data_IF_339288900280
#
_entry.id   IF_339288900280
#
_cell.length_a   1.000
_cell.length_b   1.000
_cell.length_c   1.000
_cell.angle_alpha   90.00
_cell.angle_beta   90.00
_cell.angle_gamma   90.00
#
_symmetry.space_group_name_H-M   'P 1'
#
loop_
_entity.id
_entity.type
_entity.pdbx_description
1 polymer ?
#
# COMPACT_ATOMS: atom_id res chain seq x y z
N UNK A 1 -7.99 -8.56 7.48
CA UNK A 1 -8.52 -8.38 8.98
C UNK A 1 -6.95 -8.05 9.01
N UNK A 2 -6.17 -7.38 10.04
CA UNK A 2 -5.45 -6.88 11.06
C UNK A 2 -4.19 -8.00 10.48
N UNK A 3 -4.56 -9.37 10.04
CA UNK A 3 -3.02 -10.10 9.80
C UNK A 3 -2.96 -10.58 7.93
N UNK A 4 -4.21 -9.92 7.33
CA UNK A 4 -4.67 -9.80 5.76
C UNK A 4 -3.37 -9.05 4.89
N UNK A 5 -2.97 -7.72 5.69
CA UNK A 5 -2.38 -7.08 4.99
C UNK A 5 -1.00 -6.14 5.72
N UNK A 6 -0.03 -5.77 4.92
CA UNK A 6 0.85 -5.06 5.54
C UNK A 6 0.85 -3.32 4.44
N UNK A 7 0.96 -2.17 4.98
CA UNK A 7 0.38 -0.85 4.83
C UNK A 7 1.72 -0.67 4.99
N UNK A 8 1.90 0.60 4.26
CA UNK A 8 3.13 1.06 3.98
C UNK A 8 3.05 2.74 3.87
N UNK A 9 3.71 3.77 4.16
CA UNK A 9 3.92 5.37 3.83
C UNK A 9 5.47 5.81 4.10
N UNK A 10 5.37 6.38 2.54
CA UNK A 10 6.49 7.09 2.15
C UNK A 10 6.31 8.65 2.64
N UNK A 11 7.07 9.39 3.08
CA UNK A 11 6.67 11.21 3.00
C UNK A 11 7.83 11.45 2.65
N UNK A 12 8.07 12.45 1.83
CA UNK A 12 9.55 12.76 1.16
C UNK A 12 9.15 14.72 0.32
N UNK A 13 9.98 15.07 1.07
CA UNK A 13 10.02 16.56 0.42
C UNK A 13 9.65 16.68 -1.25
N UNK A 14 9.06 17.69 -1.80
CA UNK A 14 8.89 17.83 -3.18
C UNK A 14 9.79 18.20 -4.12
N UNK A 15 10.77 18.63 -3.39
CA UNK A 15 12.04 19.09 -4.14
C UNK A 15 12.90 17.86 -3.81
N UNK A 16 13.01 16.73 -3.48
CA UNK A 16 13.79 15.71 -3.38
C UNK A 16 14.63 15.21 -4.83
N UNK A 17 15.85 15.09 -5.18
CA UNK A 17 16.10 15.24 -6.70
C UNK A 17 15.27 14.14 -7.38
N UNK A 18 15.41 12.91 -6.55
CA UNK A 18 14.35 11.24 -6.86
C UNK A 18 12.74 11.59 -7.39
N UNK A 19 12.62 12.91 -6.85
CA UNK A 19 11.18 12.55 -6.87
C UNK A 19 10.79 13.67 -7.70
N UNK A 20 10.14 13.38 -9.01
CA UNK A 20 9.86 14.17 -10.29
C UNK A 20 8.52 14.84 -9.80
N UNK A 21 8.32 15.99 -10.56
CA UNK A 21 6.98 16.69 -10.55
C UNK A 21 6.09 16.34 -11.18
N UNK A 22 5.73 15.30 -12.33
CA UNK A 22 4.67 14.66 -12.68
C UNK A 22 4.04 13.25 -11.61
N UNK A 23 3.12 13.88 -11.50
CA UNK A 23 2.79 12.49 -10.41
C UNK A 23 2.53 11.23 -11.26
N UNK A 24 2.45 10.50 -12.25
CA UNK A 24 2.59 9.42 -12.81
C UNK A 24 4.49 8.95 -12.89
N UNK A 25 5.20 10.14 -13.13
CA UNK A 25 6.37 9.46 -12.86
C UNK A 25 7.05 9.21 -11.62
N UNK A 26 6.42 10.33 -10.65
CA UNK A 26 6.23 9.93 -9.27
C UNK A 26 5.78 8.47 -8.86
N UNK A 27 5.04 7.95 -8.89
CA UNK A 27 4.46 6.67 -8.85
C UNK A 27 5.57 5.71 -9.84
N UNK A 28 5.95 6.14 -10.40
CA UNK A 28 6.90 5.28 -11.41
C UNK A 28 8.30 4.94 -10.26
N UNK A 29 8.56 5.70 -9.70
CA UNK A 29 9.69 6.16 -9.11
C UNK A 29 9.64 4.96 -7.51
N UNK A 30 8.00 5.16 -6.52
CA UNK A 30 8.03 4.92 -5.88
C UNK A 30 7.29 3.40 -5.40
N UNK A 31 6.95 3.22 -6.55
CA UNK A 31 6.08 2.16 -6.99
C UNK A 31 7.64 1.12 -7.16
N UNK A 32 8.51 1.49 -7.90
CA UNK A 32 9.74 0.92 -8.40
C UNK A 32 10.31 0.47 -6.89
N UNK A 33 10.15 0.88 -5.71
CA UNK A 33 10.63 0.20 -4.45
C UNK A 33 9.76 -1.09 -4.01
N UNK A 34 8.41 -1.02 -4.56
CA UNK A 34 7.50 -1.97 -3.86
C UNK A 34 7.70 -3.23 -4.98
N UNK A 35 7.98 -2.87 -6.19
CA UNK A 35 8.81 -3.86 -7.13
C UNK A 35 10.05 -4.40 -7.02
N UNK A 36 10.96 -3.60 -6.73
CA UNK A 36 12.28 -4.44 -6.45
C UNK A 36 12.02 -5.13 -5.13
N UNK A 37 11.49 -4.73 -3.88
CA UNK A 37 10.98 -5.39 -2.99
C UNK A 37 10.69 -6.85 -3.34
N UNK A 38 9.30 -6.98 -4.50
CA UNK A 38 8.83 -7.91 -4.25
C UNK A 38 9.42 -9.13 -5.76
N UNK A 39 10.65 -8.65 -6.31
CA UNK A 39 11.96 -9.00 -6.89
C UNK A 39 13.03 -9.95 -6.21
N UNK A 40 13.06 -9.33 -4.73
CA UNK A 40 13.91 -9.60 -3.50
C UNK A 40 13.14 -11.03 -3.11
N UNK A 41 11.89 -11.04 -2.97
CA UNK A 41 10.98 -12.37 -2.54
C UNK A 41 11.13 -13.24 -3.70
N UNK A 42 11.29 -13.25 -4.88
CA UNK A 42 11.39 -13.94 -6.00
C UNK A 42 10.19 -13.91 -6.54
N UNK A 43 9.46 -12.75 -7.07
CA UNK A 43 7.86 -12.24 -7.14
C UNK A 43 8.24 -11.59 -8.72
N UNK A 44 7.61 -11.99 -10.00
CA UNK A 44 7.89 -11.23 -10.63
C UNK A 44 6.76 -10.19 -11.00
N UNK A 45 7.33 -8.99 -10.13
CA UNK A 45 6.12 -7.61 -9.93
C UNK A 45 6.61 -6.60 -11.19
N UNK A 46 5.44 -6.24 -11.17
CA UNK A 46 5.35 -5.27 -12.36
C UNK A 46 4.29 -3.94 -11.55
N UNK A 47 4.79 -2.52 -12.15
CA UNK A 47 3.99 -1.22 -12.22
C UNK A 47 3.20 -1.39 -13.01
N UNK A 48 1.47 -1.45 -12.47
CA UNK A 48 0.84 -1.26 -14.01
C UNK A 48 -0.02 0.64 -13.42
N UNK A 49 0.31 1.23 -14.61
CA UNK A 49 -0.17 2.75 -13.76
C UNK A 49 -1.95 2.71 -14.00
N UNK A 50 -2.68 3.53 -13.01
CA UNK A 50 -1.74 4.46 -12.31
C UNK A 50 -1.00 4.28 -10.90
N UNK A 51 -1.49 3.15 -10.65
CA UNK A 51 -0.91 3.40 -8.94
C UNK A 51 -0.99 1.40 -8.44
N UNK A 52 -0.90 0.36 -9.40
CA UNK A 52 -1.07 -0.64 -8.81
C UNK A 52 0.48 -1.44 -8.92
N UNK A 53 0.66 -2.40 -8.49
CA UNK A 53 1.57 -3.29 -8.51
C UNK A 53 0.79 -5.19 -8.75
N UNK A 54 1.37 -5.64 -9.76
CA UNK A 54 0.78 -6.54 -10.44
C UNK A 54 1.96 -7.92 -10.25
N UNK A 55 1.57 -9.30 -9.69
CA UNK A 55 2.28 -9.91 -9.76
C UNK A 55 1.32 -11.30 -10.65
N UNK A 56 2.11 -11.61 -11.76
CA UNK A 56 1.43 -12.91 -12.87
C UNK A 56 -0.25 -11.96 -13.10
N UNK A 57 0.28 -10.61 -13.80
CA UNK A 57 -1.10 -9.86 -14.53
C UNK A 57 -2.18 -9.39 -13.36
N UNK A 58 -1.91 -9.93 -11.95
CA UNK A 58 -3.03 -10.35 -10.67
C UNK A 58 -2.21 -9.01 -9.79
N UNK A 59 -3.35 -7.94 -9.31
CA UNK A 59 -3.08 -6.65 -8.41
C UNK A 59 -2.72 -7.55 -6.97
N UNK A 60 -1.43 -7.14 -6.69
CA UNK A 60 -0.71 -7.91 -5.26
C UNK A 60 -0.67 -6.33 -4.57
N UNK A 61 -0.56 -4.98 -4.87
CA UNK A 61 -0.43 -3.89 -4.05
C UNK A 61 -1.09 -2.81 -4.62
N UNK A 62 -1.47 -1.97 -4.08
CA UNK A 62 -2.19 -0.35 -4.68
C UNK A 62 -2.14 0.15 -4.04
N UNK A 63 -1.41 1.43 -4.49
CA UNK A 63 -0.98 3.00 -3.64
C UNK A 63 -1.35 4.10 -3.92
N UNK A 64 -1.85 5.48 -3.42
CA UNK A 64 -2.18 6.59 -2.92
C UNK A 64 -0.98 7.74 -2.94
N UNK A 65 -1.30 8.62 -3.50
CA UNK A 65 -0.15 9.63 -3.59
C UNK A 65 -0.82 10.69 -3.57
N UNK A 66 -0.67 11.66 -2.02
CA UNK A 66 -0.82 13.29 -2.25
C UNK A 66 0.37 14.16 -2.67
N UNK A 67 0.20 15.03 -2.74
CA UNK A 67 1.04 15.99 -2.90
C UNK A 67 0.81 17.42 -2.26
N UNK A 68 0.69 17.89 -0.89
CA UNK A 68 0.59 19.21 -0.34
C UNK A 68 1.64 20.03 0.47
N UNK A 69 1.89 21.16 1.11
CA UNK A 69 2.46 21.66 1.91
C UNK A 69 4.21 21.24 1.60
N UNK A 70 4.81 21.32 0.38
CA UNK A 70 5.66 21.22 0.05
C UNK A 70 6.43 19.67 0.19
N UNK A 71 5.43 18.39 0.84
CA UNK A 71 5.49 17.43 1.22
C UNK A 71 4.96 16.16 -0.53
N UNK A 72 5.43 15.03 -0.62
CA UNK A 72 4.69 13.75 -0.93
C UNK A 72 4.76 12.89 -0.04
N UNK A 73 3.63 12.64 -0.03
CA UNK A 73 2.58 11.35 0.80
C UNK A 73 2.29 10.46 -0.27
N UNK A 74 3.23 9.05 -0.29
CA UNK A 74 2.41 8.04 -0.69
C UNK A 74 2.21 6.97 0.23
N UNK A 75 1.32 6.11 0.16
CA UNK A 75 0.66 5.10 0.96
C UNK A 75 0.34 3.92 0.28
N UNK A 76 -0.04 3.05 0.93
CA UNK A 76 -0.59 1.83 -0.09
C UNK A 76 -0.58 0.26 0.70
N UNK A 77 -1.33 -0.53 0.19
CA UNK A 77 -1.37 -1.91 0.87
C UNK A 77 -0.63 -2.87 -0.27
N UNK A 78 0.04 -4.04 1.09
CA UNK A 78 0.79 -4.91 0.17
C UNK A 78 -0.29 -5.96 0.66
N UNK A 79 -0.94 -6.54 -0.50
CA UNK A 79 -2.06 -8.01 0.00
C UNK A 79 -0.92 -8.85 0.31
N UNK A 80 -0.91 -9.48 2.03
CA UNK A 80 -0.12 -10.32 2.47
C UNK A 80 -1.21 -12.16 2.23
N UNK A 81 -2.88 -11.38 2.67
CA UNK A 81 -3.90 -12.49 2.35
C UNK A 81 -5.09 -11.80 2.07
N UNK A 82 -5.52 -12.43 1.31
CA UNK A 82 -7.29 -12.16 1.28
C UNK A 82 -8.22 -12.95 1.36
N UNK A 83 -9.23 -12.24 2.46
CA UNK A 83 -10.09 -12.76 2.22
C UNK A 83 -11.27 -12.39 1.48
N UNK A 84 -11.82 -12.49 0.24
CA UNK A 84 -12.73 -12.45 -0.22
C UNK A 84 -13.98 -12.36 0.35
N UNK A 85 -14.96 -13.02 0.94
CA UNK A 85 -15.68 -13.31 1.60
C UNK A 85 -16.03 -12.17 2.73
N UNK A 86 -15.21 -11.95 3.62
CA UNK A 86 -15.13 -11.12 4.54
C UNK A 86 -15.61 -9.87 4.01
N UNK A 87 -14.30 -9.74 3.15
CA UNK A 87 -14.58 -8.21 2.53
C UNK A 87 -15.94 -8.17 2.12
N UNK A 88 -16.53 -9.10 0.67
CA UNK A 88 -18.07 -8.81 0.75
C UNK A 88 -18.95 -8.78 1.81
N UNK A 89 -18.83 -9.48 2.61
CA UNK A 89 -19.88 -9.19 3.58
C UNK A 89 -20.06 -8.27 4.60
N UNK A 90 -18.73 -7.11 4.46
CA UNK A 90 -18.71 -5.99 5.43
C UNK A 90 -19.16 -5.23 4.02
N UNK A 91 -19.23 -5.04 2.82
CA UNK A 91 -20.13 -4.23 1.89
C UNK A 91 -21.33 -4.58 1.27
N UNK A 92 -21.92 -3.37 1.66
CA UNK A 92 -23.03 -2.81 1.35
C UNK A 92 -23.47 -3.34 -0.17
N UNK A 93 -23.69 -4.94 -0.48
CA UNK A 93 -24.03 -5.14 -1.90
C UNK A 93 -25.96 -5.91 -2.06
N UNK A 94 -26.35 -5.17 -3.07
CA UNK A 94 -27.65 -5.45 -2.80
C UNK A 94 -28.16 -6.68 -3.34
N UNK A 95 -27.68 -7.40 -3.68
CA UNK A 95 -28.11 -8.25 -4.56
C UNK A 95 -27.19 -9.85 -4.37
N UNK A 96 -27.43 -11.06 -3.76
CA UNK A 96 -26.38 -12.07 -3.72
C UNK A 96 -26.08 -12.81 -5.27
N UNK A 97 -26.65 -12.47 -6.31
CA UNK A 97 -26.51 -13.10 -7.73
C UNK A 97 -25.25 -11.51 -8.44
N UNK A 98 -25.17 -11.19 -7.98
CA UNK A 98 -24.07 -9.61 -8.21
C UNK A 98 -23.37 -10.21 -7.16
N UNK A 99 -22.90 -10.91 -6.29
CA UNK A 99 -21.98 -10.60 -4.80
C UNK A 99 -21.34 -11.90 -5.39
N UNK A 100 -21.81 -13.21 -6.12
CA UNK A 100 -21.04 -14.13 -6.78
C UNK A 100 -20.19 -13.86 -7.97
N UNK A 101 -21.00 -12.84 -8.71
CA UNK A 101 -20.10 -12.41 -9.95
C UNK A 101 -19.08 -11.72 -9.47
N UNK A 102 -19.30 -11.24 -8.33
CA UNK A 102 -18.42 -9.82 -7.93
C UNK A 102 -17.05 -10.62 -7.45
N UNK A 103 -17.20 -11.79 -6.42
CA UNK A 103 -16.32 -12.50 -5.85
C UNK A 103 -15.16 -13.18 -6.86
N UNK A 104 -16.29 -13.91 -7.97
CA UNK A 104 -15.18 -14.78 -8.88
C UNK A 104 -14.17 -13.56 -9.75
N UNK A 105 -14.88 -12.55 -9.95
CA UNK A 105 -13.83 -11.48 -10.54
C UNK A 105 -12.82 -10.95 -10.24
N UNK A 106 -12.94 -10.34 -9.01
CA UNK A 106 -12.21 -10.31 -7.94
C UNK A 106 -10.88 -11.32 -7.43
N UNK A 107 -11.40 -12.48 -7.59
CA UNK A 107 -10.24 -13.90 -7.34
C UNK A 107 -9.47 -13.82 -8.78
N UNK A 108 -9.83 -13.63 -9.75
CA UNK A 108 -9.36 -13.05 -11.41
C UNK A 108 -8.08 -12.25 -11.38
N UNK A 109 -8.64 -11.15 -10.77
CA UNK A 109 -7.76 -10.20 -10.76
C UNK A 109 -6.65 -9.57 -9.51
N UNK A 110 -6.81 -10.59 -8.52
CA UNK A 110 -5.88 -10.25 -7.39
C UNK A 110 -5.45 -11.08 -6.45
N UNK A 111 -4.46 -11.02 -6.37
CA UNK A 111 -3.62 -12.36 -5.44
C UNK A 111 -2.72 -11.49 -4.48
N UNK A 112 -2.28 -12.94 -3.82
CA UNK A 112 -1.35 -11.81 -2.39
C UNK A 112 -0.25 -12.98 -1.96
N UNK A 113 0.59 -12.19 -1.23
CA UNK A 113 2.18 -13.06 -1.06
C UNK A 113 1.82 -14.67 -1.03
N UNK A 114 0.82 -14.67 0.20
CA UNK A 114 0.35 -16.36 0.56
C UNK A 114 -0.39 -17.19 -0.94
N UNK A 115 -0.76 -16.70 -1.38
CA UNK A 115 -1.01 -17.34 -3.10
C UNK A 115 -0.35 -17.40 -4.11
N UNK A 116 0.95 -16.53 -4.09
CA UNK A 116 1.70 -16.78 -4.90
C UNK A 116 3.33 -17.58 -4.33
N UNK A 117 3.31 -17.05 -3.10
CA UNK A 117 4.81 -17.74 -2.34
C UNK A 117 4.70 -18.91 -1.47
N UNK A 118 3.25 -18.94 -0.33
CA UNK A 118 2.80 -19.73 0.63
C UNK A 118 2.74 -18.84 1.73
N UNK A 119 3.12 -19.63 2.73
CA UNK A 119 3.54 -18.89 4.65
C UNK A 119 4.64 -18.00 4.27
N UNK A 120 5.42 -17.06 4.12
CA UNK A 120 6.21 -16.57 3.91
C UNK A 120 6.17 -15.85 5.45
N UNK A 121 6.88 -15.44 5.85
CA UNK A 121 7.50 -14.28 7.16
C UNK A 121 7.21 -13.50 6.71
N UNK A 122 6.04 -13.05 7.41
CA UNK A 122 5.86 -11.10 7.35
C UNK A 122 7.13 -9.75 7.31
N UNK A 123 8.53 -10.57 8.54
CA UNK A 123 9.31 -10.08 8.35
C UNK A 123 10.03 -9.75 7.42
N UNK A 124 10.35 -11.03 6.52
CA UNK A 124 11.04 -11.04 5.75
C UNK A 124 10.36 -10.01 4.32
N UNK A 125 9.04 -10.29 4.27
CA UNK A 125 8.69 -9.41 3.22
C UNK A 125 8.33 -7.55 3.98
N UNK A 126 8.63 -7.25 5.45
CA UNK A 126 8.71 -6.23 5.31
C UNK A 126 10.27 -5.93 4.61
N UNK A 127 11.72 -6.47 5.33
CA UNK A 127 13.12 -6.17 4.80
C UNK A 127 13.00 -6.08 3.50
N UNK A 128 12.37 -6.90 2.64
CA UNK A 128 12.46 -6.98 1.14
C UNK A 128 11.87 -5.92 0.47
N UNK A 129 10.54 -5.36 1.08
CA UNK A 129 10.73 -4.14 1.08
C UNK A 129 11.01 -2.68 1.09
N UNK A 130 11.91 -2.76 2.29
CA UNK A 130 12.48 -1.62 2.58
C UNK A 130 13.78 -1.78 1.80
N UNK A 131 14.37 -2.50 1.64
CA UNK A 131 15.65 -3.18 0.50
C UNK A 131 15.04 -2.25 -1.01
N UNK A 132 13.97 -2.79 -1.25
CA UNK A 132 13.11 -2.04 -2.59
C UNK A 132 13.32 -0.62 -2.63
N UNK A 133 12.77 -0.22 -1.33
CA UNK A 133 12.52 1.62 -1.06
C UNK A 133 14.18 2.08 -1.18
N UNK A 134 15.27 1.58 -0.65
CA UNK A 134 16.56 2.01 -0.77
C UNK A 134 17.44 1.94 -2.30
N UNK A 135 16.55 0.74 -2.87
CA UNK A 135 17.72 0.78 -4.12
C UNK A 135 16.55 1.64 -5.12
N UNK A 136 15.38 1.79 -4.57
CA UNK A 136 14.52 2.56 -6.01
C UNK A 136 15.34 3.83 -5.14
N UNK A 137 15.48 4.98 -4.33
CA UNK A 137 15.43 5.87 -3.95
C UNK A 137 17.21 6.33 -3.72
N UNK A 138 17.70 5.43 -4.02
CA UNK A 138 19.25 5.60 -3.65
C UNK A 138 19.50 5.95 -2.79
N UNK A 139 19.15 5.46 -1.43
CA UNK A 139 18.98 5.44 0.11
C UNK A 139 19.62 4.85 1.24
N UNK A 140 19.74 4.96 1.73
CA UNK A 140 20.11 3.87 3.25
C UNK A 140 19.38 4.08 4.26
N UNK A 141 18.06 3.43 4.38
CA UNK A 141 17.23 4.17 5.48
C UNK A 141 17.81 3.24 6.76
N UNK A 142 17.79 4.40 7.69
CA UNK A 142 17.83 4.22 9.23
C UNK A 142 16.86 4.02 9.93
N UNK A 143 16.39 3.14 11.41
CA UNK A 143 15.43 2.83 11.87
C UNK A 143 15.11 3.78 12.85
N UNK A 144 14.29 5.07 12.49
CA UNK A 144 14.17 5.64 13.59
C UNK A 144 13.09 5.69 14.57
N UNK A 145 12.58 6.44 15.52
CA UNK A 145 11.28 6.73 16.28
C UNK A 145 10.57 7.60 15.72
N UNK A 146 9.38 7.59 16.15
CA UNK A 146 8.54 9.25 15.79
C UNK A 146 8.44 9.83 17.19
N UNK A 147 9.44 11.04 16.85
CA UNK A 147 9.54 11.72 17.87
C UNK A 147 8.19 12.34 18.72
N UNK A 148 8.30 12.95 20.18
CA UNK A 148 6.96 13.55 21.07
C UNK A 148 5.98 14.34 20.00
N UNK A 149 6.52 15.32 19.22
CA UNK A 149 6.25 15.95 18.27
C UNK A 149 5.03 15.06 17.40
N UNK A 150 5.27 14.39 17.00
CA UNK A 150 4.64 13.38 16.29
C UNK A 150 3.43 12.90 16.59
N UNK A 151 3.80 12.02 18.01
CA UNK A 151 3.04 11.43 18.58
C UNK A 151 2.31 12.21 18.90
N UNK A 152 2.19 13.27 19.34
CA UNK A 152 1.01 14.23 20.00
C UNK A 152 0.18 14.89 18.75
N UNK A 153 0.94 15.31 17.49
CA UNK A 153 -0.02 15.61 16.13
C UNK A 153 -0.87 14.23 16.13
N UNK A 154 -0.28 12.97 16.09
CA UNK A 154 -1.39 11.72 15.76
C UNK A 154 -2.13 11.41 16.32
N UNK A 155 -2.03 12.07 17.82
CA UNK A 155 -3.34 11.47 18.78
C UNK A 155 -4.27 12.76 19.00
N UNK A 156 -4.07 13.83 18.76
CA UNK A 156 -4.95 15.08 18.60
C UNK A 156 -5.77 15.15 17.72
N UNK A 157 -4.91 14.29 16.12
CA UNK A 157 -5.54 14.41 14.88
C UNK A 157 -6.63 13.06 15.39
N UNK A 158 -6.24 11.78 15.67
CA UNK A 158 -7.22 10.77 16.39
C UNK A 158 -8.26 11.15 17.06
N UNK A 159 -8.04 12.52 18.16
CA UNK A 159 -9.27 12.49 18.92
C UNK A 159 -10.21 13.37 18.41
N UNK A 160 -9.35 14.30 17.43
CA UNK A 160 -10.49 15.68 16.89
C UNK A 160 -11.04 15.49 15.90
N UNK A 161 -10.24 14.77 14.80
CA UNK A 161 -10.66 14.19 13.16
C UNK A 161 -11.10 12.67 13.23
N UNK A 162 -9.80 11.74 13.02
CA UNK A 162 -10.17 10.38 12.35
C UNK A 162 -10.68 10.32 13.09
N UNK A 163 -11.20 10.15 14.40
CA UNK A 163 -11.76 9.05 15.72
C UNK A 163 -13.38 9.61 15.48
N UNK A 164 -13.76 10.75 14.82
CA UNK A 164 -15.04 11.47 15.10
C UNK A 164 -15.75 11.25 13.84
N UNK A 165 -17.41 11.00 14.01
CA UNK A 165 -18.00 10.30 13.75
C UNK A 165 -18.50 11.14 12.23
N UNK A 166 -18.65 12.65 12.81
CA UNK A 166 -18.25 13.71 11.36
C UNK A 166 -17.26 13.91 10.78
N UNK A 167 -16.28 13.21 10.57
CA UNK A 167 -14.77 13.07 9.66
C UNK A 167 -15.62 11.90 9.12
N UNK A 168 -15.66 10.39 9.89
CA UNK A 168 -15.55 9.47 9.11
C UNK A 168 -17.26 8.95 8.24
N UNK A 169 -17.94 9.84 8.55
CA UNK A 169 -19.63 9.92 7.53
C UNK A 169 -19.68 10.83 6.69
N UNK A 170 -18.81 11.81 6.52
CA UNK A 170 -18.41 12.55 5.76
C UNK A 170 -18.29 12.15 4.25
N UNK A 171 -19.11 12.28 3.30
CA UNK A 171 -19.23 12.60 1.76
C UNK A 171 -18.60 13.36 1.16
#
# INVERSE_FOLDING_TARGET
DYNGEITYSVAVNESHPKIPRDIIDSYHVLCGGLVNGFKLLGLNAEFKPINDIVVNNKKISGSAHTRRFGGVLQHGTILYDVNINLMFSLLKVSDEKIRDKMIKSVEERVTSIKKEKGNADKKKVIDAMTKGFESALDIKLVKGELSQEEIEIAEELKVNKYGTKEWNFKR
#
